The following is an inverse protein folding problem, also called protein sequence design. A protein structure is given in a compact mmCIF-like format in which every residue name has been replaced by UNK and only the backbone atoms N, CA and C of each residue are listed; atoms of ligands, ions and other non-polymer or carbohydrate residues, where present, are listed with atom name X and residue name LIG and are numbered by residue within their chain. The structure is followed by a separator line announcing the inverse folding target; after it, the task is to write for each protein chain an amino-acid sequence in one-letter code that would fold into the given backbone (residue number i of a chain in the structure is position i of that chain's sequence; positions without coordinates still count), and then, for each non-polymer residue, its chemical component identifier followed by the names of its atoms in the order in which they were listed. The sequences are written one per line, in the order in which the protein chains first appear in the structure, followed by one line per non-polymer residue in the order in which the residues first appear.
data_IF_975042776368
#
_entry.id   IF_975042776368
#
_cell.length_a   1.000
_cell.length_b   1.000
_cell.length_c   1.000
_cell.angle_alpha   90.00
_cell.angle_beta   90.00
_cell.angle_gamma   90.00
#
_symmetry.space_group_name_H-M   'P 1'
#
loop_
_entity.id
_entity.type
_entity.pdbx_description
1 polymer ?
#
# COMPACT_ATOMS: atom_id res chain seq x y z
N UNK A 1 -20.92 -20.68 17.61
CA UNK A 1 -20.28 -19.69 16.52
C UNK A 1 -18.51 -20.25 16.92
N UNK A 2 -18.49 -20.77 15.74
CA UNK A 2 -17.24 -21.03 15.67
C UNK A 2 -15.92 -20.34 16.09
N UNK A 3 -14.53 -20.63 16.66
CA UNK A 3 -13.55 -20.00 17.35
C UNK A 3 -12.70 -19.42 16.31
N UNK A 4 -12.69 -18.24 15.63
CA UNK A 4 -11.53 -17.74 14.96
C UNK A 4 -9.82 -18.64 15.18
N UNK A 5 -10.11 -19.62 14.28
CA UNK A 5 -8.25 -20.32 15.04
C UNK A 5 -7.51 -18.70 14.61
N UNK A 6 -6.72 -18.95 15.72
CA UNK A 6 -5.34 -17.76 15.28
C UNK A 6 -4.99 -18.02 13.92
N UNK A 7 -5.51 -16.65 12.81
CA UNK A 7 -4.12 -17.04 11.69
C UNK A 7 -3.03 -16.65 11.92
N UNK A 8 -2.45 -17.75 11.22
CA UNK A 8 -0.80 -18.15 11.41
C UNK A 8 -0.22 -16.24 10.83
N UNK A 9 0.03 -15.34 12.05
CA UNK A 9 0.45 -14.03 11.27
C UNK A 9 1.44 -14.00 10.69
N UNK A 10 0.47 -14.26 9.23
CA UNK A 10 1.36 -13.64 7.87
C UNK A 10 1.79 -12.09 7.77
N UNK A 11 2.80 -11.85 7.97
CA UNK A 11 2.87 -10.14 8.41
C UNK A 11 2.00 -9.71 7.09
N UNK A 12 0.96 -8.93 7.71
CA UNK A 12 0.26 -7.96 6.69
C UNK A 12 0.93 -6.97 6.39
N UNK A 13 1.23 -6.67 5.34
CA UNK A 13 2.06 -5.30 4.79
C UNK A 13 0.36 -3.95 4.78
N UNK A 14 1.07 -3.30 4.95
CA UNK A 14 -0.21 -1.90 4.42
C UNK A 14 0.52 -0.67 4.09
N UNK A 15 -0.29 0.12 3.45
CA UNK A 15 0.46 1.48 2.82
C UNK A 15 -0.89 2.27 2.45
N UNK A 16 -0.62 3.36 3.24
CA UNK A 16 -1.71 4.22 3.47
C UNK A 16 -1.24 5.21 2.02
N UNK A 17 -2.20 6.19 1.12
CA UNK A 17 -1.69 6.74 0.55
C UNK A 17 -2.44 7.83 0.29
N UNK A 18 -2.02 9.12 0.71
CA UNK A 18 -3.34 10.44 0.86
C UNK A 18 -2.84 11.18 -0.82
N UNK A 19 -4.41 11.09 -1.12
CA UNK A 19 -4.31 12.20 -2.42
C UNK A 19 -4.23 13.64 -2.45
N UNK A 20 -3.33 13.75 -2.77
CA UNK A 20 -2.84 15.14 -3.07
C UNK A 20 -3.68 16.55 -3.18
N UNK A 21 -4.85 16.04 -3.76
CA UNK A 21 -6.29 17.38 -4.04
C UNK A 21 -7.15 16.83 -2.51
N UNK A 22 -6.49 17.26 -1.53
CA UNK A 22 -7.34 16.19 -0.10
C UNK A 22 -8.04 15.18 -0.51
N UNK A 23 -8.63 14.88 0.78
CA UNK A 23 -9.82 13.50 0.54
C UNK A 23 -8.87 12.51 1.88
N UNK A 24 -9.60 11.88 2.11
CA UNK A 24 -9.41 10.33 2.42
C UNK A 24 -7.99 9.74 2.36
N UNK A 25 -7.57 9.40 3.22
CA UNK A 25 -6.36 8.15 2.95
C UNK A 25 -6.89 7.37 2.52
N UNK A 26 -6.50 6.51 1.47
CA UNK A 26 -6.56 4.91 1.30
C UNK A 26 -5.66 3.86 1.45
N UNK A 27 -6.32 2.57 2.30
CA UNK A 27 -4.89 2.16 2.88
C UNK A 27 -5.49 0.62 1.84
N UNK A 28 -4.14 0.15 1.67
CA UNK A 28 -4.43 -1.34 0.76
C UNK A 28 -3.28 -2.00 1.37
N UNK A 29 -3.80 -3.55 1.05
CA UNK A 29 -2.91 -4.51 1.41
C UNK A 29 -1.85 -4.67 0.97
N UNK A 30 -1.12 -5.08 0.74
CA UNK A 30 0.30 -5.37 -0.28
C UNK A 30 1.32 -6.44 -0.06
N UNK A 31 1.67 -7.27 -0.99
CA UNK A 31 2.74 -8.03 -0.60
C UNK A 31 3.94 -7.77 -0.44
N UNK A 32 4.64 -8.37 0.41
CA UNK A 32 6.51 -7.73 1.07
C UNK A 32 6.90 -7.32 -0.13
N UNK A 33 6.90 -7.82 -0.95
CA UNK A 33 7.87 -7.14 -2.25
C UNK A 33 7.57 -5.96 -2.82
N UNK A 34 6.02 -5.66 -2.77
CA UNK A 34 5.41 -4.30 -3.30
C UNK A 34 5.32 -3.14 -2.17
N UNK A 35 5.85 -3.57 -1.10
CA UNK A 35 5.67 -2.52 0.47
C UNK A 35 7.24 -2.57 0.51
N UNK A 36 7.77 -3.16 0.12
CA UNK A 36 9.53 -2.99 0.21
C UNK A 36 10.00 -1.88 -1.15
N UNK A 37 9.21 -2.20 -2.08
CA UNK A 37 9.01 -0.79 -2.91
C UNK A 37 8.95 0.48 -3.69
N UNK A 38 8.46 0.61 -1.74
CA UNK A 38 7.48 2.02 -2.09
C UNK A 38 8.47 2.47 -0.54
N UNK A 39 8.94 4.03 -0.71
CA UNK A 39 9.17 4.43 0.17
C UNK A 39 7.98 5.88 0.83
N UNK A 40 8.62 5.99 2.18
CA UNK A 40 7.33 6.65 2.83
C UNK A 40 7.83 8.26 2.54
N UNK A 41 6.50 8.86 1.79
CA UNK A 41 6.68 10.34 1.78
C UNK A 41 6.84 10.47 0.13
N UNK A 42 7.39 9.75 -0.99
CA UNK A 42 7.24 9.83 -2.05
C UNK A 42 5.76 10.22 -2.63
N UNK A 43 6.16 11.11 -3.75
CA UNK A 43 4.79 11.56 -4.28
C UNK A 43 4.81 10.67 -5.62
N UNK A 44 3.60 10.45 -6.52
CA UNK A 44 3.47 9.18 -7.34
C UNK A 44 1.96 9.38 -7.67
N UNK A 45 1.97 8.23 -8.88
CA UNK A 45 0.48 7.76 -9.30
C UNK A 45 0.58 6.56 -8.80
N UNK A 46 -0.58 7.02 -8.21
CA UNK A 46 -1.30 5.32 -7.64
C UNK A 46 -1.87 4.63 -8.63
N UNK A 47 -2.21 3.60 -9.29
CA UNK A 47 -2.58 2.33 -9.50
C UNK A 47 -3.30 1.73 -8.63
N UNK A 48 -4.80 1.71 -8.91
CA UNK A 48 -5.50 0.71 -8.26
C UNK A 48 -7.07 0.02 -8.50
N UNK A 49 -7.74 -1.26 -8.23
CA UNK A 49 -8.99 -1.88 -9.05
C UNK A 49 -9.45 -1.86 -7.83
N UNK A 50 -10.93 -0.88 -7.42
CA UNK A 50 -11.48 -0.76 -6.48
C UNK A 50 -10.43 -0.96 -5.32
N UNK A 51 -10.61 -2.22 -4.59
CA UNK A 51 -9.46 -1.89 -3.08
C UNK A 51 -8.19 -2.18 -3.38
N UNK A 52 -7.61 -2.95 -4.49
CA UNK A 52 -6.74 -3.81 -5.21
C UNK A 52 -5.41 -2.81 -5.22
N UNK A 53 -4.79 -3.18 -4.76
CA UNK A 53 -3.21 -2.25 -5.00
C UNK A 53 -2.69 -2.57 -5.90
N UNK A 54 -2.68 -1.75 -7.68
CA UNK A 54 -1.86 -2.96 -8.96
C UNK A 54 -0.97 -2.03 -8.53
N UNK A 55 0.06 -0.93 -8.51
CA UNK A 55 1.43 -0.28 -8.45
C UNK A 55 1.25 1.09 -8.12
N UNK A 56 2.72 1.66 -7.53
CA UNK A 56 2.76 3.01 -7.68
C UNK A 56 3.86 3.14 -7.86
N UNK A 57 3.93 4.48 -8.95
CA UNK A 57 5.14 5.07 -9.70
C UNK A 57 5.47 6.15 -9.41
N UNK A 58 6.83 6.35 -8.70
CA UNK A 58 7.38 7.52 -7.66
C UNK A 58 7.49 8.77 -8.83
N UNK A 59 6.93 9.98 -9.03
CA UNK A 59 7.67 11.40 -9.84
C UNK A 59 8.75 11.22 -9.75
N UNK A 60 9.78 11.14 -8.60
CA UNK A 60 11.01 11.44 -8.42
C UNK A 60 11.70 9.81 -7.89
N UNK A 61 11.97 8.61 -9.20
CA UNK A 61 12.94 8.10 -8.68
C UNK A 61 14.07 8.14 -8.10
N UNK A 62 14.03 7.33 -6.97
CA UNK A 62 15.47 7.68 -6.30
C UNK A 62 16.48 7.54 -7.10
N UNK A 63 17.28 9.02 -7.07
CA UNK A 63 17.87 9.33 -7.63
C UNK A 63 19.34 9.17 -6.57
N UNK A 64 19.72 8.19 -6.24
CA UNK A 64 20.89 7.58 -6.06
C UNK A 64 21.75 6.34 -6.02
#
# INVERSE_FOLDING_TARGET
QQASSPARTSSRYEASFKPLNGGLEKTFRLQAQQYHALTVGDQGTLSYKGTRFVGFVSRTPDNE
#
